data_IF_345213579404
#
_entry.id   IF_345213579404
#
_cell.length_a   1.000
_cell.length_b   1.000
_cell.length_c   1.000
_cell.angle_alpha   90.00
_cell.angle_beta   90.00
_cell.angle_gamma   90.00
#
_symmetry.space_group_name_H-M   'P 1'
#
loop_
_entity.id
_entity.type
_entity.pdbx_description
1 polymer ?
2 non-polymer ?
3 non-polymer ?
4 non-polymer ?
5 non-polymer ?
6 non-polymer ?
7 non-polymer ?
8 water ?
#
# COMPACT_ATOMS: atom_id res chain seq x y z
N UNK A 3 -9.79 -20.96 -22.39
CA UNK A 3 -10.32 -19.89 -21.55
C UNK A 3 -11.10 -18.89 -22.39
N UNK A 4 -12.28 -18.49 -21.92
CA UNK A 4 -13.10 -17.49 -22.61
C UNK A 4 -13.13 -16.21 -21.77
N UNK A 5 -12.71 -15.11 -22.36
CA UNK A 5 -12.70 -13.87 -21.60
C UNK A 5 -14.11 -13.35 -21.39
N UNK A 6 -14.28 -12.49 -20.40
CA UNK A 6 -15.63 -12.05 -20.04
C UNK A 6 -16.34 -11.36 -21.18
N UNK A 7 -17.66 -11.52 -21.21
CA UNK A 7 -18.52 -10.95 -22.21
C UNK A 7 -19.23 -9.68 -21.76
N UNK A 8 -18.95 -9.21 -20.54
CA UNK A 8 -19.65 -8.07 -19.99
C UNK A 8 -19.52 -6.84 -20.89
N UNK A 9 -20.55 -6.00 -20.93
CA UNK A 9 -20.57 -4.93 -21.95
C UNK A 9 -19.46 -3.91 -21.82
N UNK A 10 -18.94 -3.67 -20.63
CA UNK A 10 -17.88 -2.69 -20.43
C UNK A 10 -16.52 -3.34 -20.20
N UNK A 11 -16.42 -4.66 -20.31
CA UNK A 11 -15.10 -5.26 -20.17
C UNK A 11 -14.13 -4.70 -21.19
N UNK A 12 -14.50 -4.46 -22.45
CA UNK A 12 -13.54 -3.84 -23.38
C UNK A 12 -13.03 -2.49 -22.93
N UNK A 13 -13.82 -1.76 -22.13
CA UNK A 13 -13.40 -0.48 -21.60
C UNK A 13 -12.49 -0.62 -20.39
N UNK A 14 -12.36 -1.81 -19.82
CA UNK A 14 -11.48 -2.04 -18.67
C UNK A 14 -10.06 -2.32 -19.18
N UNK A 15 -9.46 -1.24 -19.72
CA UNK A 15 -8.21 -1.32 -20.47
C UNK A 15 -7.07 -1.86 -19.63
N UNK A 16 -7.13 -1.66 -18.31
CA UNK A 16 -6.10 -2.10 -17.39
C UNK A 16 -6.20 -3.59 -17.11
N UNK A 17 -7.28 -4.24 -17.55
CA UNK A 17 -7.41 -5.70 -17.61
C UNK A 17 -7.42 -6.24 -19.03
N UNK A 18 -8.21 -5.65 -19.93
CA UNK A 18 -8.45 -6.27 -21.22
C UNK A 18 -7.46 -5.84 -22.31
N UNK A 19 -6.43 -5.06 -21.95
CA UNK A 19 -5.52 -4.56 -22.96
C UNK A 19 -4.83 -5.68 -23.71
N UNK A 20 -4.62 -5.46 -25.00
CA UNK A 20 -3.77 -6.31 -25.84
C UNK A 20 -2.46 -5.60 -26.20
N UNK A 21 -2.13 -4.51 -25.51
CA UNK A 21 -1.00 -3.67 -25.86
C UNK A 21 0.10 -3.70 -24.81
N UNK A 22 0.06 -4.65 -23.88
CA UNK A 22 1.05 -4.81 -22.81
C UNK A 22 1.03 -3.68 -21.79
N UNK A 23 0.06 -2.77 -21.87
CA UNK A 23 -0.11 -1.75 -20.83
C UNK A 23 -1.30 -2.11 -19.94
N UNK A 24 -1.13 -3.21 -19.20
CA UNK A 24 -2.20 -3.70 -18.35
C UNK A 24 -1.59 -4.50 -17.19
N UNK A 25 -2.47 -4.98 -16.33
CA UNK A 25 -2.07 -5.67 -15.11
C UNK A 25 -1.90 -7.17 -15.31
N UNK A 26 -1.97 -7.63 -16.56
CA UNK A 26 -1.74 -9.03 -16.89
C UNK A 26 -2.67 -9.96 -16.11
N UNK A 27 -3.95 -9.56 -16.04
CA UNK A 27 -4.91 -10.32 -15.27
C UNK A 27 -5.49 -11.48 -16.09
N UNK A 28 -5.70 -11.30 -17.41
CA UNK A 28 -6.21 -12.42 -18.21
C UNK A 28 -5.32 -13.65 -18.09
N UNK A 29 -4.00 -13.44 -17.94
CA UNK A 29 -3.10 -14.57 -17.83
C UNK A 29 -3.34 -15.37 -16.56
N UNK A 30 -3.75 -14.69 -15.49
CA UNK A 30 -4.09 -15.38 -14.25
C UNK A 30 -5.43 -16.08 -14.37
N UNK A 31 -6.42 -15.41 -14.95
CA UNK A 31 -7.69 -16.07 -15.21
C UNK A 31 -7.49 -17.34 -16.04
N UNK A 32 -6.64 -17.28 -17.06
CA UNK A 32 -6.45 -18.45 -17.91
C UNK A 32 -5.68 -19.56 -17.21
N UNK A 33 -4.91 -19.25 -16.17
CA UNK A 33 -4.30 -20.28 -15.32
C UNK A 33 -5.32 -20.88 -14.36
N UNK A 34 -6.56 -20.41 -14.37
CA UNK A 34 -7.63 -20.95 -13.55
C UNK A 34 -7.94 -20.18 -12.28
N UNK A 35 -7.40 -18.99 -12.10
CA UNK A 35 -7.51 -18.24 -10.85
C UNK A 35 -8.39 -17.03 -11.06
N UNK A 36 -9.53 -17.01 -10.35
CA UNK A 36 -10.52 -15.95 -10.45
C UNK A 36 -10.96 -15.43 -9.10
N UNK A 37 -10.38 -15.93 -8.02
CA UNK A 37 -10.70 -15.49 -6.68
C UNK A 37 -11.64 -16.41 -5.91
N UNK A 38 -12.02 -17.56 -6.47
CA UNK A 38 -12.92 -18.46 -5.77
C UNK A 38 -12.36 -18.79 -4.39
N UNK A 39 -13.22 -18.67 -3.38
CA UNK A 39 -12.88 -19.01 -2.01
C UNK A 39 -12.20 -17.91 -1.23
N UNK A 40 -11.91 -16.78 -1.85
CA UNK A 40 -11.23 -15.67 -1.19
C UNK A 40 -12.27 -14.62 -0.83
N UNK A 41 -12.04 -13.96 0.31
CA UNK A 41 -12.96 -12.98 0.87
C UNK A 41 -12.23 -11.66 1.04
N UNK A 42 -12.77 -10.59 0.44
CA UNK A 42 -12.19 -9.26 0.47
C UNK A 42 -13.20 -8.28 1.08
N UNK A 43 -12.71 -7.34 1.88
CA UNK A 43 -13.57 -6.31 2.45
C UNK A 43 -13.03 -4.92 2.14
N UNK A 44 -13.92 -4.02 1.72
CA UNK A 44 -13.59 -2.63 1.40
C UNK A 44 -13.90 -1.76 2.60
N UNK A 45 -12.88 -1.11 3.15
CA UNK A 45 -13.06 -0.20 4.28
C UNK A 45 -13.30 1.20 3.72
N UNK A 46 -14.55 1.66 3.77
CA UNK A 46 -14.90 2.89 3.08
C UNK A 46 -16.25 3.43 3.56
N UNK A 47 -17.04 3.97 2.63
CA UNK A 47 -18.29 4.66 2.96
C UNK A 47 -19.52 3.77 2.84
N UNK A 48 -19.33 2.46 2.70
CA UNK A 48 -20.42 1.53 2.53
C UNK A 48 -20.35 0.80 1.20
N UNK A 49 -21.24 -0.18 1.05
CA UNK A 49 -21.29 -0.97 -0.18
C UNK A 49 -22.75 -1.23 -0.54
N UNK A 50 -23.10 -0.96 -1.79
CA UNK A 50 -24.45 -1.21 -2.31
C UNK A 50 -24.57 -2.70 -2.56
N UNK A 51 -25.00 -3.44 -1.52
CA UNK A 51 -24.92 -4.90 -1.56
C UNK A 51 -25.91 -5.49 -2.56
N UNK A 52 -26.92 -4.72 -2.96
CA UNK A 52 -27.89 -5.17 -3.93
C UNK A 52 -27.57 -4.70 -5.34
N UNK A 53 -26.37 -4.17 -5.57
CA UNK A 53 -25.99 -3.78 -6.92
C UNK A 53 -26.04 -5.00 -7.83
N UNK A 54 -26.66 -4.90 -9.02
CA UNK A 54 -26.75 -6.09 -9.88
C UNK A 54 -25.40 -6.72 -10.23
N UNK A 55 -24.30 -5.97 -10.17
CA UNK A 55 -22.99 -6.56 -10.45
C UNK A 55 -22.22 -6.93 -9.19
N UNK A 56 -22.80 -6.73 -8.00
CA UNK A 56 -22.15 -7.15 -6.75
C UNK A 56 -22.94 -8.21 -5.99
N UNK A 57 -24.27 -8.26 -6.15
CA UNK A 57 -25.08 -9.12 -5.29
C UNK A 57 -24.65 -10.57 -5.33
N UNK A 58 -24.28 -11.08 -6.51
CA UNK A 58 -23.91 -12.47 -6.63
C UNK A 58 -22.66 -12.85 -5.85
N UNK A 59 -21.79 -11.89 -5.58
CA UNK A 59 -20.57 -12.13 -4.82
C UNK A 59 -20.60 -11.54 -3.42
N UNK A 60 -21.70 -10.87 -3.05
CA UNK A 60 -21.74 -10.16 -1.79
C UNK A 60 -21.70 -11.13 -0.61
N UNK A 61 -20.92 -10.77 0.41
CA UNK A 61 -20.73 -11.58 1.60
C UNK A 61 -21.05 -10.77 2.85
N UNK A 62 -22.18 -11.03 3.51
CA UNK A 62 -22.47 -10.31 4.76
C UNK A 62 -21.40 -10.51 5.82
N UNK A 63 -20.72 -11.66 5.79
CA UNK A 63 -19.65 -11.93 6.73
C UNK A 63 -18.39 -11.12 6.48
N UNK A 64 -18.33 -10.41 5.35
CA UNK A 64 -17.23 -9.51 5.08
C UNK A 64 -17.61 -8.05 5.32
N UNK A 65 -18.73 -7.83 6.02
CA UNK A 65 -19.34 -6.51 6.07
C UNK A 65 -19.76 -6.13 7.48
N UNK A 66 -19.77 -4.83 7.73
CA UNK A 66 -20.31 -4.28 8.95
C UNK A 66 -20.50 -2.77 8.76
N UNK A 67 -21.34 -2.19 9.62
CA UNK A 67 -21.55 -0.75 9.66
C UNK A 67 -21.07 -0.26 11.01
N UNK A 68 -19.82 0.24 11.06
CA UNK A 68 -19.28 0.75 12.32
C UNK A 68 -19.64 2.21 12.56
N UNK A 69 -20.19 2.91 11.56
CA UNK A 69 -20.70 4.25 11.78
C UNK A 69 -22.01 4.25 12.55
N UNK A 70 -22.94 3.34 12.20
CA UNK A 70 -24.23 3.26 12.87
C UNK A 70 -24.34 2.04 13.76
N UNK A 71 -23.29 1.21 13.86
CA UNK A 71 -23.25 0.06 14.75
C UNK A 71 -24.37 -0.93 14.40
N UNK A 72 -24.29 -1.47 13.19
CA UNK A 72 -25.21 -2.51 12.75
C UNK A 72 -24.51 -3.32 11.67
N UNK A 73 -25.08 -4.47 11.28
CA UNK A 73 -24.36 -5.35 10.34
C UNK A 73 -24.44 -4.92 8.89
N UNK A 74 -25.29 -3.95 8.57
CA UNK A 74 -25.70 -3.68 7.20
C UNK A 74 -24.96 -2.46 6.66
N UNK A 75 -24.02 -2.63 5.71
CA UNK A 75 -23.17 -1.51 5.27
C UNK A 75 -23.75 -0.70 4.13
N UNK A 76 -25.06 -0.81 3.92
CA UNK A 76 -25.67 -0.09 2.80
C UNK A 76 -25.31 1.39 2.90
N UNK A 77 -24.95 2.03 1.79
CA UNK A 77 -24.59 3.45 1.86
C UNK A 77 -25.79 4.32 2.16
N UNK A 78 -25.48 5.50 2.71
CA UNK A 78 -26.46 6.59 2.89
C UNK A 78 -26.60 7.34 1.57
N UNK A 79 -27.81 7.32 1.02
CA UNK A 79 -28.07 7.92 -0.29
C UNK A 79 -28.32 9.40 -0.11
N UNK A 80 -27.63 10.21 -0.91
CA UNK A 80 -27.75 11.65 -0.89
C UNK A 80 -27.80 12.17 -2.33
N UNK A 81 -28.25 13.42 -2.46
CA UNK A 81 -28.42 14.04 -3.77
C UNK A 81 -27.12 14.10 -4.55
N UNK A 82 -26.00 14.22 -3.86
CA UNK A 82 -24.69 14.33 -4.49
C UNK A 82 -24.00 12.98 -4.64
N UNK A 83 -24.64 11.90 -4.20
CA UNK A 83 -24.06 10.56 -4.30
C UNK A 83 -22.69 10.50 -3.64
N UNK A 84 -22.58 11.16 -2.47
CA UNK A 84 -21.32 11.25 -1.74
C UNK A 84 -20.77 9.88 -1.37
N UNK A 85 -21.65 8.94 -1.00
CA UNK A 85 -21.23 7.67 -0.40
C UNK A 85 -21.17 6.55 -1.41
N UNK A 86 -20.62 6.84 -2.58
CA UNK A 86 -20.54 5.88 -3.66
C UNK A 86 -19.19 5.18 -3.75
N UNK A 87 -18.21 5.62 -2.97
CA UNK A 87 -16.85 5.19 -3.26
C UNK A 87 -16.62 3.72 -2.94
N UNK A 88 -17.19 3.24 -1.83
CA UNK A 88 -17.00 1.85 -1.48
C UNK A 88 -17.61 0.92 -2.51
N UNK A 89 -18.72 1.33 -3.11
CA UNK A 89 -19.35 0.53 -4.16
C UNK A 89 -18.45 0.48 -5.39
N UNK A 90 -17.85 1.61 -5.76
CA UNK A 90 -16.89 1.62 -6.86
C UNK A 90 -15.73 0.67 -6.58
N UNK A 91 -15.17 0.74 -5.37
CA UNK A 91 -14.02 -0.11 -5.04
C UNK A 91 -14.41 -1.58 -5.02
N UNK A 92 -15.60 -1.90 -4.50
CA UNK A 92 -16.03 -3.29 -4.43
C UNK A 92 -16.07 -3.92 -5.82
N UNK A 93 -16.59 -3.16 -6.80
CA UNK A 93 -16.67 -3.69 -8.14
C UNK A 93 -15.32 -3.89 -8.79
N UNK A 94 -14.34 -3.06 -8.42
CA UNK A 94 -13.01 -3.25 -8.94
C UNK A 94 -12.46 -4.61 -8.54
N UNK A 95 -12.73 -5.00 -7.29
CA UNK A 95 -12.23 -6.28 -6.78
C UNK A 95 -13.03 -7.43 -7.37
N UNK A 96 -14.37 -7.33 -7.35
CA UNK A 96 -15.18 -8.54 -7.44
C UNK A 96 -16.53 -8.33 -8.14
N UNK A 97 -16.63 -7.37 -9.06
CA UNK A 97 -17.84 -7.34 -9.88
C UNK A 97 -18.02 -8.66 -10.60
N UNK A 98 -19.28 -9.11 -10.66
CA UNK A 98 -19.63 -10.38 -11.29
C UNK A 98 -19.32 -10.33 -12.78
N UNK A 99 -18.87 -11.48 -13.30
CA UNK A 99 -18.50 -11.63 -14.70
C UNK A 99 -19.58 -12.37 -15.48
N UNK A 100 -19.65 -12.06 -16.78
CA UNK A 100 -20.46 -12.81 -17.75
C UNK A 100 -21.95 -12.75 -17.41
N UNK A 101 -22.39 -11.58 -16.93
CA UNK A 101 -23.77 -11.37 -16.50
C UNK A 101 -24.44 -10.19 -17.21
N UNK A 102 -23.83 -9.67 -18.27
CA UNK A 102 -24.44 -8.61 -19.04
C UNK A 102 -24.52 -7.26 -18.37
N UNK A 103 -23.80 -7.08 -17.27
CA UNK A 103 -23.86 -5.86 -16.47
C UNK A 103 -22.45 -5.30 -16.33
N UNK A 104 -22.29 -4.01 -16.62
CA UNK A 104 -21.05 -3.26 -16.42
C UNK A 104 -19.83 -4.06 -16.89
N UNK A 105 -18.80 -4.16 -16.05
CA UNK A 105 -17.61 -4.92 -16.39
C UNK A 105 -17.40 -6.08 -15.45
N UNK A 106 -16.15 -6.35 -15.06
CA UNK A 106 -15.84 -7.45 -14.15
C UNK A 106 -14.83 -6.98 -13.12
N UNK A 107 -14.83 -7.67 -11.98
CA UNK A 107 -13.77 -7.50 -11.01
C UNK A 107 -12.51 -8.23 -11.42
N UNK A 108 -11.38 -7.81 -10.83
CA UNK A 108 -10.14 -8.55 -11.02
C UNK A 108 -10.32 -9.98 -10.54
N UNK A 109 -10.95 -10.14 -9.38
CA UNK A 109 -11.22 -11.43 -8.78
C UNK A 109 -12.72 -11.66 -8.81
N UNK A 110 -13.24 -11.91 -10.00
CA UNK A 110 -14.68 -11.85 -10.22
C UNK A 110 -15.43 -13.05 -9.64
N UNK A 111 -14.73 -14.02 -9.06
CA UNK A 111 -15.38 -15.06 -8.27
C UNK A 111 -15.07 -14.98 -6.78
N UNK A 112 -14.39 -13.93 -6.34
CA UNK A 112 -14.21 -13.73 -4.91
C UNK A 112 -15.52 -13.27 -4.27
N UNK A 113 -15.59 -13.40 -2.95
CA UNK A 113 -16.65 -12.81 -2.18
C UNK A 113 -16.21 -11.44 -1.69
N UNK A 114 -17.16 -10.51 -1.64
CA UNK A 114 -16.84 -9.10 -1.41
C UNK A 114 -17.80 -8.55 -0.38
N UNK A 115 -17.25 -7.80 0.58
CA UNK A 115 -18.04 -7.05 1.52
C UNK A 115 -17.47 -5.66 1.69
N UNK A 116 -18.11 -4.90 2.56
CA UNK A 116 -17.67 -3.56 2.87
C UNK A 116 -17.91 -3.23 4.32
N UNK A 117 -17.01 -2.42 4.87
CA UNK A 117 -17.19 -1.82 6.18
C UNK A 117 -17.56 -0.37 5.97
N UNK A 118 -18.77 -0.01 6.38
CA UNK A 118 -19.20 1.38 6.39
C UNK A 118 -18.56 2.02 7.62
N UNK A 119 -17.48 2.76 7.40
CA UNK A 119 -16.73 3.37 8.49
C UNK A 119 -16.41 4.85 8.27
N UNK A 120 -16.45 5.35 7.05
CA UNK A 120 -16.03 6.71 6.77
C UNK A 120 -17.16 7.72 6.80
N UNK A 121 -18.42 7.26 6.91
CA UNK A 121 -19.56 8.18 6.84
C UNK A 121 -20.02 8.50 8.26
N UNK A 122 -19.13 9.20 8.96
CA UNK A 122 -19.27 9.49 10.36
C UNK A 122 -17.91 9.87 10.90
N UNK A 123 -17.89 10.20 12.20
CA UNK A 123 -16.64 10.57 12.84
C UNK A 123 -15.74 9.34 12.90
N UNK A 124 -14.55 9.44 12.33
CA UNK A 124 -13.61 8.32 12.31
C UNK A 124 -12.73 8.45 13.54
N UNK A 125 -12.96 7.59 14.52
CA UNK A 125 -12.17 7.55 15.74
C UNK A 125 -11.21 6.37 15.68
N UNK A 126 -10.25 6.36 16.60
CA UNK A 126 -9.37 5.22 16.77
C UNK A 126 -10.16 3.93 16.96
N UNK A 127 -11.22 3.98 17.77
CA UNK A 127 -12.03 2.78 18.00
C UNK A 127 -12.75 2.32 16.73
N UNK A 128 -13.30 3.27 15.95
CA UNK A 128 -13.93 2.93 14.68
C UNK A 128 -12.93 2.22 13.77
N UNK A 129 -11.72 2.77 13.68
CA UNK A 129 -10.69 2.17 12.86
C UNK A 129 -10.38 0.76 13.31
N UNK A 130 -10.21 0.57 14.62
CA UNK A 130 -9.82 -0.73 15.16
C UNK A 130 -10.90 -1.77 14.92
N UNK A 131 -12.16 -1.38 15.08
CA UNK A 131 -13.25 -2.32 14.85
C UNK A 131 -13.42 -2.65 13.37
N UNK A 132 -12.94 -1.78 12.48
CA UNK A 132 -12.97 -2.04 11.04
C UNK A 132 -11.83 -2.94 10.60
N UNK A 133 -10.60 -2.59 10.99
CA UNK A 133 -9.44 -3.42 10.68
C UNK A 133 -9.56 -4.79 11.29
N UNK A 134 -10.23 -4.90 12.45
CA UNK A 134 -10.37 -6.16 13.12
C UNK A 134 -11.66 -6.90 12.83
N UNK A 135 -12.39 -6.50 11.79
CA UNK A 135 -13.63 -7.18 11.46
C UNK A 135 -13.38 -8.61 11.02
N UNK A 136 -14.04 -9.56 11.67
CA UNK A 136 -14.12 -10.95 11.26
C UNK A 136 -12.79 -11.47 10.67
N UNK A 137 -11.70 -11.40 11.45
CA UNK A 137 -10.37 -11.63 10.87
C UNK A 137 -10.04 -13.08 10.57
N UNK A 138 -10.90 -14.02 10.92
CA UNK A 138 -10.75 -15.39 10.47
C UNK A 138 -11.71 -15.74 9.35
N UNK A 139 -12.41 -14.74 8.82
CA UNK A 139 -13.24 -14.93 7.64
C UNK A 139 -12.75 -14.07 6.49
N UNK A 140 -12.48 -12.80 6.73
CA UNK A 140 -11.97 -11.91 5.69
C UNK A 140 -10.48 -12.19 5.51
N UNK A 141 -10.05 -12.32 4.26
CA UNK A 141 -8.64 -12.56 3.98
C UNK A 141 -7.89 -11.27 3.74
N UNK A 142 -8.52 -10.35 3.04
CA UNK A 142 -7.87 -9.18 2.47
C UNK A 142 -8.76 -7.97 2.74
N UNK A 143 -8.16 -6.92 3.26
CA UNK A 143 -8.81 -5.64 3.55
C UNK A 143 -8.24 -4.61 2.60
N UNK A 144 -9.11 -3.78 2.02
CA UNK A 144 -8.68 -2.76 1.08
C UNK A 144 -9.10 -1.41 1.63
N UNK A 145 -8.12 -0.50 1.77
CA UNK A 145 -8.37 0.82 2.34
C UNK A 145 -7.76 1.87 1.42
N UNK A 146 -8.57 2.83 1.01
CA UNK A 146 -8.14 3.80 0.00
C UNK A 146 -7.84 5.17 0.57
N UNK A 147 -7.94 5.33 1.88
CA UNK A 147 -7.92 6.64 2.51
C UNK A 147 -7.13 6.60 3.81
N UNK A 148 -6.88 7.78 4.36
CA UNK A 148 -6.12 7.90 5.57
C UNK A 148 -6.15 9.33 6.05
N UNK A 149 -5.12 9.75 6.79
CA UNK A 149 -5.04 11.14 7.23
C UNK A 149 -5.06 12.09 6.04
N UNK A 150 -5.51 13.30 6.32
CA UNK A 150 -5.74 14.29 5.28
C UNK A 150 -4.50 14.47 4.40
N UNK A 151 -4.73 14.47 3.10
CA UNK A 151 -3.68 14.63 2.10
C UNK A 151 -3.45 16.11 1.79
N UNK A 152 -3.30 16.91 2.84
CA UNK A 152 -3.11 18.34 2.67
C UNK A 152 -1.63 18.73 2.58
N UNK A 153 -0.71 17.77 2.67
CA UNK A 153 0.69 18.09 2.61
C UNK A 153 1.25 18.73 3.85
N UNK A 154 0.50 18.75 4.94
CA UNK A 154 1.01 19.29 6.19
C UNK A 154 0.71 18.41 7.39
N UNK A 155 0.10 17.26 7.19
CA UNK A 155 -0.29 16.39 8.29
C UNK A 155 0.75 15.30 8.48
N UNK A 156 1.06 15.00 9.74
CA UNK A 156 1.81 13.80 10.10
C UNK A 156 0.92 13.06 11.09
N UNK A 157 0.43 11.90 10.68
CA UNK A 157 -0.49 11.17 11.53
C UNK A 157 -0.55 9.72 11.08
N UNK A 158 -0.92 8.87 12.03
CA UNK A 158 -0.96 7.45 11.81
C UNK A 158 -1.91 6.81 12.79
N UNK A 159 -1.98 5.48 12.78
CA UNK A 159 -2.88 4.77 13.68
C UNK A 159 -2.54 5.06 15.14
N UNK A 160 -3.57 5.41 15.90
CA UNK A 160 -3.48 5.52 17.34
C UNK A 160 -3.52 4.10 17.93
N UNK A 161 -3.63 3.99 19.26
CA UNK A 161 -3.29 2.74 19.92
C UNK A 161 -4.21 1.59 19.52
N UNK A 162 -5.53 1.80 19.51
CA UNK A 162 -6.42 0.69 19.18
C UNK A 162 -6.20 0.22 17.74
N UNK A 163 -6.02 1.15 16.81
CA UNK A 163 -5.82 0.75 15.42
C UNK A 163 -4.49 0.04 15.23
N UNK A 164 -3.44 0.50 15.91
CA UNK A 164 -2.15 -0.19 15.82
C UNK A 164 -2.24 -1.59 16.41
N UNK A 165 -2.93 -1.72 17.54
CA UNK A 165 -3.17 -3.05 18.10
C UNK A 165 -3.95 -3.92 17.12
N UNK A 166 -4.89 -3.32 16.39
CA UNK A 166 -5.65 -4.08 15.40
C UNK A 166 -4.74 -4.56 14.26
N UNK A 167 -3.81 -3.73 13.81
CA UNK A 167 -2.83 -4.19 12.83
C UNK A 167 -2.00 -5.36 13.38
N UNK A 168 -1.52 -5.27 14.61
CA UNK A 168 -0.65 -6.36 15.06
C UNK A 168 -1.45 -7.62 15.32
N UNK A 169 -2.68 -7.49 15.84
CA UNK A 169 -3.50 -8.67 16.01
C UNK A 169 -3.84 -9.28 14.66
N UNK A 170 -4.08 -8.42 13.67
CA UNK A 170 -4.42 -8.89 12.34
C UNK A 170 -3.31 -9.70 11.71
N UNK A 171 -2.08 -9.15 11.71
CA UNK A 171 -1.02 -9.85 11.01
C UNK A 171 -0.51 -11.04 11.82
N UNK A 172 -0.76 -11.05 13.13
CA UNK A 172 -0.23 -12.12 13.99
C UNK A 172 -1.20 -13.30 14.10
N UNK A 173 -2.44 -13.04 14.47
CA UNK A 173 -3.43 -14.10 14.66
C UNK A 173 -4.48 -14.15 13.55
N UNK A 174 -4.64 -13.10 12.76
CA UNK A 174 -5.61 -13.12 11.69
C UNK A 174 -5.33 -14.21 10.68
N UNK A 175 -6.40 -14.62 9.99
CA UNK A 175 -6.32 -15.60 8.90
C UNK A 175 -5.61 -16.87 9.36
N UNK A 176 -6.06 -17.40 10.50
CA UNK A 176 -5.49 -18.63 11.01
C UNK A 176 -4.03 -18.55 11.37
N UNK A 177 -3.55 -17.35 11.68
CA UNK A 177 -2.16 -17.14 12.02
C UNK A 177 -1.28 -16.81 10.85
N UNK A 178 -1.82 -16.81 9.64
CA UNK A 178 -1.07 -16.39 8.47
C UNK A 178 -1.01 -14.88 8.31
N UNK A 179 -1.96 -14.17 8.92
CA UNK A 179 -1.97 -12.73 8.92
C UNK A 179 -2.92 -12.10 7.92
N UNK A 180 -3.78 -11.21 8.42
CA UNK A 180 -4.60 -10.38 7.55
C UNK A 180 -3.71 -9.65 6.55
N UNK A 181 -4.19 -9.55 5.32
CA UNK A 181 -3.50 -8.77 4.29
C UNK A 181 -4.21 -7.43 4.18
N UNK A 182 -3.53 -6.37 4.61
CA UNK A 182 -4.07 -5.02 4.53
C UNK A 182 -3.47 -4.30 3.32
N UNK A 183 -4.29 -4.00 2.33
CA UNK A 183 -3.85 -3.31 1.13
C UNK A 183 -4.24 -1.84 1.27
N UNK A 184 -3.29 -0.94 1.02
CA UNK A 184 -3.50 0.48 1.28
C UNK A 184 -3.12 1.33 0.08
N UNK A 185 -3.91 2.38 -0.17
CA UNK A 185 -3.53 3.41 -1.13
C UNK A 185 -2.52 4.35 -0.50
N UNK A 186 -1.47 4.69 -1.25
CA UNK A 186 -0.43 5.54 -0.69
C UNK A 186 -0.81 7.01 -0.59
N UNK A 187 -1.88 7.45 -1.25
CA UNK A 187 -2.39 8.80 -1.03
C UNK A 187 -2.73 9.57 -2.28
N UNK A 188 -3.53 10.64 -2.15
CA UNK A 188 -3.94 11.48 -3.27
C UNK A 188 -3.42 12.91 -3.16
N UNK A 189 -2.39 13.14 -2.36
CA UNK A 189 -1.91 14.48 -2.06
C UNK A 189 -0.87 15.10 -2.96
N UNK A 190 -0.73 14.58 -4.19
CA UNK A 190 0.31 15.06 -5.09
C UNK A 190 0.27 16.57 -5.34
N UNK A 191 -0.92 17.14 -5.50
CA UNK A 191 -0.92 18.56 -5.86
C UNK A 191 -0.55 19.43 -4.67
N UNK A 192 -0.64 18.88 -3.47
CA UNK A 192 -0.18 19.54 -2.25
C UNK A 192 1.26 19.19 -1.91
N UNK A 193 1.95 18.50 -2.81
CA UNK A 193 3.34 18.08 -2.58
C UNK A 193 3.46 17.22 -1.33
N UNK A 194 2.44 16.41 -1.07
CA UNK A 194 2.48 15.52 0.08
C UNK A 194 3.51 14.42 -0.13
N UNK A 195 4.02 13.89 0.97
CA UNK A 195 5.11 12.91 0.99
C UNK A 195 4.59 11.80 1.88
N UNK A 196 4.39 10.60 1.32
CA UNK A 196 3.43 9.69 1.97
C UNK A 196 4.01 8.91 3.16
N UNK A 197 5.30 9.00 3.46
CA UNK A 197 5.72 8.39 4.73
C UNK A 197 5.16 9.15 5.93
N UNK A 198 4.58 10.33 5.71
CA UNK A 198 3.91 11.09 6.77
C UNK A 198 2.52 10.57 7.07
N UNK A 199 2.07 9.54 6.35
CA UNK A 199 0.81 8.84 6.55
C UNK A 199 1.17 7.50 7.18
N UNK A 200 0.90 7.36 8.47
CA UNK A 200 1.33 6.18 9.20
C UNK A 200 0.61 4.91 8.83
N UNK A 201 -0.50 5.01 8.10
CA UNK A 201 -1.18 3.80 7.63
C UNK A 201 -0.42 3.20 6.45
N UNK A 202 -0.16 4.00 5.42
CA UNK A 202 0.60 3.48 4.29
C UNK A 202 2.07 3.25 4.64
N UNK A 203 2.63 4.05 5.55
CA UNK A 203 4.00 3.88 6.01
C UNK A 203 4.21 2.65 6.89
N UNK A 204 3.14 1.96 7.28
CA UNK A 204 3.24 0.77 8.10
C UNK A 204 3.83 -0.41 7.31
N UNK A 205 4.60 -1.23 8.00
CA UNK A 205 5.07 -2.47 7.39
C UNK A 205 3.92 -3.45 7.21
N UNK A 206 2.84 -3.29 7.98
CA UNK A 206 1.73 -4.22 7.98
C UNK A 206 0.77 -3.97 6.84
N UNK A 207 0.92 -2.87 6.12
CA UNK A 207 0.09 -2.57 4.98
C UNK A 207 0.91 -2.72 3.70
N UNK A 208 0.26 -3.27 2.69
CA UNK A 208 0.88 -3.49 1.38
C UNK A 208 0.43 -2.31 0.53
N UNK A 209 1.33 -1.34 0.38
CA UNK A 209 0.96 -0.02 -0.11
C UNK A 209 1.17 0.13 -1.61
N UNK A 210 0.22 0.81 -2.25
CA UNK A 210 0.04 0.81 -3.69
C UNK A 210 -0.12 2.25 -4.17
N UNK A 211 0.62 2.60 -5.23
CA UNK A 211 0.51 3.88 -5.92
C UNK A 211 -0.06 3.67 -7.31
N UNK A 212 -0.15 4.76 -8.06
CA UNK A 212 -0.84 4.77 -9.35
C UNK A 212 0.08 5.12 -10.52
N UNK A 213 -0.31 4.64 -11.70
CA UNK A 213 0.26 5.07 -12.98
C UNK A 213 -0.87 5.42 -13.94
N UNK A 214 -0.64 6.42 -14.76
CA UNK A 214 -1.63 6.79 -15.76
C UNK A 214 -1.56 5.82 -16.95
N UNK A 215 -2.58 5.89 -17.81
CA UNK A 215 -2.64 4.96 -18.93
C UNK A 215 -1.39 5.04 -19.82
N UNK A 216 -0.85 6.25 -20.02
CA UNK A 216 0.33 6.42 -20.85
C UNK A 216 1.63 6.16 -20.07
N UNK A 217 1.52 5.69 -18.84
CA UNK A 217 2.69 5.29 -18.07
C UNK A 217 3.36 6.40 -17.28
N UNK A 218 2.60 7.40 -16.85
CA UNK A 218 3.17 8.54 -16.15
C UNK A 218 2.70 8.59 -14.71
N UNK A 219 3.39 9.43 -13.93
CA UNK A 219 3.05 9.67 -12.53
C UNK A 219 1.88 10.64 -12.51
N UNK A 220 0.71 10.25 -12.03
CA UNK A 220 -0.45 11.14 -12.07
C UNK A 220 -0.29 12.35 -11.17
N UNK A 221 -1.05 13.39 -11.50
CA UNK A 221 -1.00 14.62 -10.72
C UNK A 221 -1.19 14.39 -9.22
N UNK A 222 -2.00 13.38 -8.84
CA UNK A 222 -2.37 13.18 -7.45
C UNK A 222 -1.42 12.27 -6.68
N UNK A 223 -0.41 11.70 -7.33
CA UNK A 223 0.45 10.73 -6.66
C UNK A 223 1.36 11.36 -5.61
N UNK A 224 1.58 10.61 -4.52
CA UNK A 224 2.57 10.95 -3.51
C UNK A 224 3.73 9.98 -3.64
N UNK A 225 4.94 10.52 -3.66
CA UNK A 225 6.14 9.69 -3.63
C UNK A 225 6.52 9.39 -2.19
N UNK A 226 6.96 8.16 -1.94
CA UNK A 226 7.61 7.86 -0.67
C UNK A 226 8.24 6.48 -0.73
N UNK A 227 9.12 6.24 0.23
CA UNK A 227 9.89 5.00 0.24
C UNK A 227 9.09 3.82 0.78
N UNK A 228 7.95 4.06 1.42
CA UNK A 228 7.17 2.96 1.97
C UNK A 228 6.32 2.24 0.93
N UNK A 229 6.11 2.84 -0.25
CA UNK A 229 5.28 2.20 -1.26
C UNK A 229 5.95 0.93 -1.79
N UNK A 230 5.12 -0.07 -2.09
CA UNK A 230 5.65 -1.35 -2.58
C UNK A 230 5.43 -1.59 -4.06
N UNK A 231 4.32 -1.12 -4.64
CA UNK A 231 4.04 -1.38 -6.05
C UNK A 231 2.92 -0.45 -6.53
N UNK A 232 2.52 -0.68 -7.79
CA UNK A 232 1.68 0.25 -8.55
C UNK A 232 0.57 -0.49 -9.29
N UNK A 233 -0.60 0.13 -9.39
CA UNK A 233 -1.59 -0.29 -10.37
C UNK A 233 -2.02 0.93 -11.18
N UNK A 234 -2.55 0.66 -12.36
CA UNK A 234 -3.07 1.74 -13.19
C UNK A 234 -4.25 2.42 -12.51
N UNK A 235 -4.36 3.73 -12.78
CA UNK A 235 -5.56 4.50 -12.44
C UNK A 235 -5.68 5.65 -13.44
N UNK A 236 -6.32 6.73 -13.02
CA UNK A 236 -6.66 7.85 -13.88
C UNK A 236 -5.47 8.80 -14.05
N UNK A 237 -5.59 9.67 -15.05
CA UNK A 237 -4.60 10.69 -15.34
C UNK A 237 -5.23 11.92 -15.94
N UNK A 238 -4.79 12.33 -17.13
CA UNK A 238 -5.31 13.53 -17.77
C UNK A 238 -6.57 13.16 -18.57
N UNK A 239 -7.13 14.14 -19.27
CA UNK A 239 -8.44 13.91 -19.84
C UNK A 239 -8.37 13.19 -21.19
N UNK A 240 -7.16 12.92 -21.68
CA UNK A 240 -6.97 12.06 -22.84
C UNK A 240 -6.73 10.61 -22.47
N UNK A 241 -6.54 10.33 -21.19
CA UNK A 241 -6.26 9.01 -20.67
C UNK A 241 -7.53 8.43 -20.05
N UNK A 242 -7.70 7.12 -20.21
CA UNK A 242 -8.89 6.48 -19.67
C UNK A 242 -8.77 6.33 -18.15
N UNK A 243 -9.89 5.98 -17.53
CA UNK A 243 -10.01 5.90 -16.08
C UNK A 243 -10.50 4.52 -15.69
N UNK A 244 -10.91 4.35 -14.44
CA UNK A 244 -11.34 3.04 -13.96
C UNK A 244 -12.83 2.88 -14.16
N UNK A 245 -13.21 1.70 -14.65
CA UNK A 245 -14.58 1.37 -15.04
C UNK A 245 -15.09 0.35 -14.02
N UNK A 246 -16.21 0.66 -13.38
CA UNK A 246 -16.64 -0.16 -12.27
C UNK A 246 -18.10 0.13 -11.92
N UNK A 247 -18.59 -0.61 -10.92
CA UNK A 247 -19.92 -0.43 -10.36
C UNK A 247 -20.04 0.90 -9.66
N UNK A 248 -21.23 1.50 -9.74
CA UNK A 248 -21.49 2.78 -9.09
C UNK A 248 -22.79 2.72 -8.31
N UNK A 249 -22.89 3.63 -7.35
CA UNK A 249 -24.10 3.78 -6.55
C UNK A 249 -25.33 3.94 -7.44
N UNK A 250 -26.46 3.46 -6.92
CA UNK A 250 -27.75 3.46 -7.59
C UNK A 250 -27.79 2.50 -8.79
N UNK A 251 -27.08 1.39 -8.65
CA UNK A 251 -27.16 0.26 -9.58
C UNK A 251 -26.69 0.65 -10.98
N UNK A 252 -25.71 1.54 -11.03
CA UNK A 252 -25.18 2.09 -12.26
C UNK A 252 -23.76 1.60 -12.49
N UNK A 253 -23.17 2.08 -13.59
CA UNK A 253 -21.82 1.73 -14.02
C UNK A 253 -21.07 3.01 -14.36
N UNK A 254 -19.88 3.20 -13.80
CA UNK A 254 -19.11 4.41 -14.03
C UNK A 254 -17.88 4.07 -14.85
N UNK A 255 -17.46 5.03 -15.67
CA UNK A 255 -16.18 4.97 -16.38
C UNK A 255 -15.21 6.02 -15.87
N UNK A 256 -15.50 6.65 -14.73
CA UNK A 256 -14.70 7.79 -14.28
C UNK A 256 -14.33 7.68 -12.81
N UNK A 257 -13.91 6.49 -12.42
CA UNK A 257 -13.34 6.25 -11.09
C UNK A 257 -11.84 6.53 -11.18
N UNK A 258 -11.30 7.22 -10.15
CA UNK A 258 -10.03 7.91 -10.27
C UNK A 258 -9.18 7.82 -9.01
N UNK A 259 -7.92 8.23 -9.14
CA UNK A 259 -7.05 8.46 -7.99
C UNK A 259 -6.34 7.20 -7.51
N UNK A 260 -5.39 7.41 -6.59
CA UNK A 260 -4.73 6.27 -5.95
C UNK A 260 -5.73 5.44 -5.16
N UNK A 261 -6.80 6.09 -4.71
CA UNK A 261 -7.90 5.42 -4.03
C UNK A 261 -8.62 4.43 -4.93
N UNK A 262 -8.42 4.50 -6.26
CA UNK A 262 -8.89 3.45 -7.15
C UNK A 262 -7.82 2.40 -7.45
N UNK A 263 -6.55 2.66 -7.09
CA UNK A 263 -5.50 1.67 -7.36
C UNK A 263 -5.49 0.56 -6.32
N UNK A 264 -5.73 0.90 -5.05
CA UNK A 264 -5.63 -0.12 -4.01
C UNK A 264 -6.62 -1.25 -4.23
N UNK A 265 -7.87 -1.01 -4.61
CA UNK A 265 -8.78 -2.15 -4.83
C UNK A 265 -8.33 -3.06 -5.96
N UNK A 266 -7.72 -2.52 -7.01
CA UNK A 266 -7.22 -3.39 -8.07
C UNK A 266 -6.11 -4.29 -7.54
N UNK A 267 -5.22 -3.72 -6.71
CA UNK A 267 -4.20 -4.53 -6.06
C UNK A 267 -4.83 -5.60 -5.17
N UNK A 268 -5.87 -5.23 -4.41
CA UNK A 268 -6.54 -6.21 -3.54
C UNK A 268 -7.08 -7.37 -4.36
N UNK A 269 -7.64 -7.10 -5.53
CA UNK A 269 -8.09 -8.17 -6.39
C UNK A 269 -6.98 -9.07 -6.89
N UNK A 270 -5.84 -8.48 -7.27
CA UNK A 270 -4.72 -9.30 -7.71
C UNK A 270 -4.22 -10.16 -6.55
N UNK A 271 -4.18 -9.59 -5.36
CA UNK A 271 -3.78 -10.36 -4.19
C UNK A 271 -4.77 -11.49 -3.92
N UNK A 272 -6.06 -11.26 -4.18
CA UNK A 272 -7.05 -12.32 -4.04
C UNK A 272 -6.77 -13.47 -5.00
N UNK A 273 -6.43 -13.17 -6.25
CA UNK A 273 -6.07 -14.23 -7.19
C UNK A 273 -4.87 -15.00 -6.69
N UNK A 274 -3.87 -14.27 -6.18
CA UNK A 274 -2.64 -14.89 -5.68
C UNK A 274 -2.93 -15.80 -4.48
N UNK A 275 -3.78 -15.35 -3.56
CA UNK A 275 -4.14 -16.19 -2.43
C UNK A 275 -4.83 -17.46 -2.89
N UNK A 276 -5.74 -17.36 -3.87
CA UNK A 276 -6.36 -18.58 -4.39
C UNK A 276 -5.30 -19.55 -4.87
N UNK A 277 -4.24 -19.03 -5.48
CA UNK A 277 -3.17 -19.89 -6.00
C UNK A 277 -2.36 -20.54 -4.89
N UNK A 278 -2.34 -19.97 -3.69
CA UNK A 278 -1.65 -20.56 -2.55
C UNK A 278 -2.26 -19.97 -1.28
N UNK A 279 -3.19 -20.71 -0.68
CA UNK A 279 -3.91 -20.20 0.47
C UNK A 279 -3.05 -20.14 1.71
N UNK A 280 -1.85 -20.72 1.67
CA UNK A 280 -0.97 -20.78 2.82
C UNK A 280 -0.01 -19.60 2.89
N UNK A 281 -0.09 -18.66 1.95
CA UNK A 281 0.81 -17.52 1.97
C UNK A 281 0.56 -16.66 3.21
N UNK A 282 1.65 -16.23 3.83
CA UNK A 282 1.53 -15.33 4.97
C UNK A 282 1.47 -13.89 4.48
N UNK A 283 1.19 -12.98 5.42
CA UNK A 283 1.15 -11.58 5.07
C UNK A 283 2.50 -11.08 4.56
N UNK A 284 3.60 -11.66 5.08
CA UNK A 284 4.92 -11.29 4.58
C UNK A 284 5.22 -11.97 3.25
N UNK A 285 4.83 -13.26 3.10
CA UNK A 285 5.00 -13.90 1.81
C UNK A 285 4.41 -13.04 0.70
N UNK A 286 3.23 -12.47 0.95
CA UNK A 286 2.56 -11.71 -0.09
C UNK A 286 3.37 -10.49 -0.49
N UNK A 287 4.01 -9.84 0.47
CA UNK A 287 4.84 -8.70 0.14
C UNK A 287 6.08 -9.13 -0.65
N UNK A 288 6.69 -10.26 -0.26
CA UNK A 288 7.80 -10.80 -1.05
C UNK A 288 7.39 -11.06 -2.50
N UNK A 289 6.21 -11.66 -2.71
CA UNK A 289 5.77 -11.94 -4.07
C UNK A 289 5.64 -10.66 -4.89
N UNK A 290 5.10 -9.60 -4.27
CA UNK A 290 4.96 -8.32 -4.95
C UNK A 290 6.33 -7.75 -5.32
N UNK A 291 7.28 -7.80 -4.37
CA UNK A 291 8.61 -7.29 -4.66
C UNK A 291 9.22 -8.03 -5.85
N UNK A 292 9.08 -9.36 -5.87
CA UNK A 292 9.77 -10.16 -6.88
C UNK A 292 9.13 -10.08 -8.25
N UNK A 293 7.81 -9.86 -8.34
CA UNK A 293 7.13 -9.98 -9.63
C UNK A 293 6.72 -8.66 -10.26
N UNK A 294 6.82 -7.54 -9.57
CA UNK A 294 6.31 -6.30 -10.11
C UNK A 294 7.27 -5.77 -11.17
N UNK A 295 6.72 -5.00 -12.11
CA UNK A 295 7.40 -4.71 -13.37
C UNK A 295 7.59 -3.20 -13.56
N UNK A 296 8.83 -2.71 -13.64
CA UNK A 296 9.04 -1.28 -13.93
C UNK A 296 8.77 -0.88 -15.36
N UNK A 297 8.80 -1.81 -16.31
CA UNK A 297 8.87 -1.45 -17.72
C UNK A 297 7.74 -0.51 -18.11
N UNK A 298 8.10 0.54 -18.84
CA UNK A 298 7.16 1.50 -19.40
C UNK A 298 6.48 2.39 -18.36
N UNK A 299 6.91 2.34 -17.11
CA UNK A 299 6.52 3.36 -16.14
C UNK A 299 7.59 4.45 -16.11
N UNK A 300 7.18 5.68 -16.40
CA UNK A 300 8.12 6.79 -16.53
C UNK A 300 8.30 7.51 -15.18
N UNK A 301 9.55 7.60 -14.73
CA UNK A 301 9.90 8.38 -13.56
C UNK A 301 11.37 8.74 -13.66
N UNK A 302 11.76 9.85 -13.04
CA UNK A 302 13.16 10.25 -13.10
C UNK A 302 13.98 9.69 -11.96
N UNK A 303 13.41 8.85 -11.10
CA UNK A 303 14.12 8.37 -9.93
C UNK A 303 14.26 6.86 -9.88
N UNK A 304 14.11 6.16 -11.01
CA UNK A 304 14.36 4.74 -10.99
C UNK A 304 15.81 4.50 -10.61
N UNK A 305 16.00 3.65 -9.63
CA UNK A 305 17.34 3.33 -9.14
C UNK A 305 17.41 1.85 -8.90
N UNK A 306 18.59 1.28 -9.15
CA UNK A 306 18.81 -0.14 -8.95
C UNK A 306 19.35 -0.31 -7.54
N UNK A 307 18.70 -1.18 -6.76
CA UNK A 307 19.11 -1.40 -5.38
C UNK A 307 20.19 -2.47 -5.31
N UNK A 308 20.51 -2.91 -4.09
CA UNK A 308 21.67 -3.74 -3.89
C UNK A 308 21.52 -5.16 -4.40
N UNK A 309 20.29 -5.59 -4.66
CA UNK A 309 20.06 -6.92 -5.22
C UNK A 309 19.57 -6.82 -6.66
N UNK A 310 19.80 -5.69 -7.33
CA UNK A 310 19.58 -5.58 -8.75
C UNK A 310 18.16 -5.28 -9.18
N UNK A 311 17.28 -4.94 -8.24
CA UNK A 311 15.91 -4.58 -8.59
C UNK A 311 15.79 -3.07 -8.75
N UNK A 312 15.03 -2.66 -9.76
CA UNK A 312 14.75 -1.24 -9.93
C UNK A 312 13.61 -0.83 -9.02
N UNK A 313 13.75 0.33 -8.39
CA UNK A 313 12.75 0.81 -7.46
C UNK A 313 12.64 2.33 -7.59
N UNK A 314 11.41 2.83 -7.49
CA UNK A 314 11.07 4.23 -7.61
C UNK A 314 10.25 4.62 -6.39
N UNK A 315 10.37 5.88 -5.97
CA UNK A 315 9.52 6.35 -4.88
C UNK A 315 8.10 6.63 -5.36
N UNK A 316 7.88 6.73 -6.67
CA UNK A 316 6.53 6.91 -7.18
C UNK A 316 5.83 5.58 -7.38
N UNK A 317 6.58 4.53 -7.68
CA UNK A 317 6.00 3.29 -8.14
C UNK A 317 6.39 2.07 -7.31
N UNK A 318 7.26 2.23 -6.32
CA UNK A 318 7.82 1.05 -5.67
C UNK A 318 8.57 0.18 -6.67
N UNK A 319 8.28 -1.12 -6.64
CA UNK A 319 8.93 -2.06 -7.55
C UNK A 319 8.27 -2.12 -8.91
N UNK A 320 7.22 -1.34 -9.14
CA UNK A 320 6.62 -1.26 -10.44
C UNK A 320 5.19 -1.74 -10.47
N UNK A 321 4.69 -1.98 -11.69
CA UNK A 321 3.34 -2.46 -11.89
C UNK A 321 3.16 -3.86 -11.33
N UNK A 322 2.03 -4.10 -10.68
CA UNK A 322 1.65 -5.46 -10.34
C UNK A 322 1.40 -6.24 -11.62
N UNK A 323 1.78 -7.51 -11.57
CA UNK A 323 1.69 -8.44 -12.69
C UNK A 323 0.96 -9.66 -12.18
N UNK A 324 -0.35 -9.74 -12.45
CA UNK A 324 -1.16 -10.79 -11.83
C UNK A 324 -0.73 -12.19 -12.30
N UNK A 325 -0.46 -12.37 -13.59
CA UNK A 325 -0.04 -13.67 -14.05
C UNK A 325 1.23 -14.14 -13.37
N UNK A 326 2.18 -13.22 -13.17
CA UNK A 326 3.44 -13.58 -12.52
C UNK A 326 3.24 -13.85 -11.04
N UNK A 327 2.35 -13.10 -10.40
CA UNK A 327 2.04 -13.33 -9.00
C UNK A 327 1.50 -14.74 -8.78
N UNK A 328 0.48 -15.12 -9.56
CA UNK A 328 -0.15 -16.42 -9.29
C UNK A 328 0.80 -17.54 -9.65
N UNK A 329 1.64 -17.35 -10.66
CA UNK A 329 2.60 -18.38 -11.04
C UNK A 329 3.63 -18.61 -9.95
N UNK A 330 4.17 -17.53 -9.39
CA UNK A 330 5.20 -17.66 -8.37
C UNK A 330 4.62 -18.11 -7.03
N UNK A 331 3.34 -17.79 -6.77
CA UNK A 331 2.71 -18.21 -5.51
C UNK A 331 2.64 -19.73 -5.38
N UNK A 332 2.46 -20.43 -6.49
CA UNK A 332 2.03 -21.82 -6.41
C UNK A 332 3.01 -22.69 -5.64
N UNK A 333 4.30 -22.56 -5.92
CA UNK A 333 5.33 -23.35 -5.25
C UNK A 333 6.17 -22.50 -4.31
N UNK A 334 5.63 -21.39 -3.84
CA UNK A 334 6.36 -20.53 -2.92
C UNK A 334 6.64 -21.22 -1.59
N UNK A 335 7.88 -21.11 -1.12
CA UNK A 335 8.28 -21.60 0.19
C UNK A 335 8.07 -20.50 1.23
N UNK A 336 7.31 -20.81 2.26
CA UNK A 336 7.06 -19.85 3.34
C UNK A 336 8.36 -19.24 3.86
N UNK A 337 8.36 -17.92 4.01
CA UNK A 337 9.55 -17.28 4.53
C UNK A 337 9.73 -17.63 6.00
N UNK A 338 10.96 -17.49 6.46
CA UNK A 338 11.31 -17.76 7.84
C UNK A 338 10.63 -16.76 8.78
N UNK A 339 10.59 -17.07 10.07
CA UNK A 339 9.97 -16.13 11.00
C UNK A 339 10.64 -14.77 10.96
N UNK A 340 9.86 -13.73 11.19
CA UNK A 340 10.33 -12.36 11.10
C UNK A 340 11.24 -12.04 12.27
N UNK A 341 12.45 -11.59 11.96
CA UNK A 341 13.38 -11.06 12.96
C UNK A 341 13.30 -9.53 12.98
N UNK A 342 13.70 -8.97 14.11
CA UNK A 342 13.68 -7.53 14.33
C UNK A 342 14.94 -7.14 15.09
N UNK A 343 15.80 -6.35 14.43
CA UNK A 343 17.06 -5.90 15.01
C UNK A 343 16.97 -4.41 15.30
N UNK A 344 17.11 -4.04 16.57
CA UNK A 344 16.94 -2.67 17.04
C UNK A 344 18.33 -2.09 17.29
N UNK A 345 18.64 -0.97 16.65
CA UNK A 345 19.96 -0.34 16.77
C UNK A 345 19.76 1.12 17.14
N UNK A 346 20.02 1.47 18.38
CA UNK A 346 19.93 2.86 18.80
C UNK A 346 21.24 3.54 18.43
N UNK A 347 21.17 4.58 17.60
CA UNK A 347 22.35 5.07 16.87
C UNK A 347 23.06 6.18 17.63
N UNK A 348 22.35 7.17 18.18
CA UNK A 348 23.01 8.37 18.70
C UNK A 348 23.58 8.15 20.10
N UNK A 349 24.76 8.71 20.35
CA UNK A 349 25.29 8.80 21.70
C UNK A 349 25.08 10.17 22.33
N UNK A 350 24.62 11.15 21.56
CA UNK A 350 24.36 12.51 22.02
C UNK A 350 23.42 13.16 21.02
N UNK A 351 22.67 14.18 21.44
CA UNK A 351 21.85 14.93 20.48
C UNK A 351 22.71 15.66 19.46
N UNK A 352 22.15 15.83 18.26
CA UNK A 352 22.88 16.41 17.13
C UNK A 352 22.13 17.64 16.62
N UNK A 353 22.83 18.76 16.56
CA UNK A 353 22.26 19.95 15.95
C UNK A 353 22.03 19.71 14.46
N UNK A 354 20.87 20.12 13.96
CA UNK A 354 20.57 19.94 12.54
C UNK A 354 21.09 21.10 11.71
N UNK A 355 20.71 22.33 12.09
CA UNK A 355 21.11 23.48 11.30
C UNK A 355 20.73 23.32 9.85
N UNK A 356 21.67 23.68 8.97
CA UNK A 356 21.45 23.61 7.53
C UNK A 356 21.49 22.19 7.01
N UNK A 357 22.28 21.33 7.65
CA UNK A 357 22.51 19.98 7.15
C UNK A 357 23.16 19.16 8.25
N UNK A 358 22.73 17.91 8.37
CA UNK A 358 23.26 16.95 9.32
C UNK A 358 23.38 15.61 8.63
N UNK A 359 24.53 14.97 8.81
CA UNK A 359 24.76 13.61 8.35
C UNK A 359 25.15 12.77 9.56
N UNK A 360 24.50 11.63 9.73
CA UNK A 360 24.83 10.67 10.77
C UNK A 360 25.20 9.35 10.10
N UNK A 361 26.44 8.91 10.30
CA UNK A 361 26.92 7.63 9.79
C UNK A 361 27.03 6.66 10.95
N UNK A 362 26.70 5.39 10.70
CA UNK A 362 26.88 4.37 11.71
C UNK A 362 27.06 3.03 11.01
N UNK A 363 28.08 2.30 11.42
CA UNK A 363 28.34 0.96 10.92
C UNK A 363 27.74 -0.03 11.90
N UNK A 364 26.90 -0.92 11.40
CA UNK A 364 26.16 -1.83 12.25
C UNK A 364 26.47 -3.27 11.86
N UNK A 365 26.27 -4.18 12.81
CA UNK A 365 26.42 -5.61 12.55
C UNK A 365 25.07 -6.31 12.41
N UNK A 366 23.97 -5.58 12.53
CA UNK A 366 22.63 -6.13 12.35
C UNK A 366 22.40 -7.36 13.23
N UNK A 367 22.77 -7.20 14.50
CA UNK A 367 22.45 -8.18 15.55
C UNK A 367 23.20 -9.48 15.32
N UNK A 368 24.42 -9.37 14.82
CA UNK A 368 25.32 -10.49 14.68
C UNK A 368 25.42 -11.29 15.99
N UNK A 369 25.31 -12.60 15.86
CA UNK A 369 25.45 -13.48 16.99
C UNK A 369 24.19 -13.69 17.80
N UNK A 370 23.10 -13.00 17.45
CA UNK A 370 21.86 -13.03 18.18
C UNK A 370 20.76 -13.71 17.36
N UNK A 371 19.66 -14.13 17.99
CA UNK A 371 18.56 -14.71 17.22
C UNK A 371 17.88 -13.72 16.29
N UNK A 372 18.08 -12.42 16.46
CA UNK A 372 17.54 -11.45 15.53
C UNK A 372 18.54 -10.98 14.50
N UNK A 373 19.65 -11.71 14.34
CA UNK A 373 20.58 -11.44 13.23
C UNK A 373 19.84 -11.44 11.90
N UNK A 374 20.00 -10.35 11.15
CA UNK A 374 19.36 -10.21 9.83
C UNK A 374 20.44 -10.08 8.76
N UNK A 375 20.42 -11.01 7.81
CA UNK A 375 21.24 -10.91 6.61
C UNK A 375 20.40 -10.62 5.37
N UNK A 376 19.07 -10.71 5.49
CA UNK A 376 18.14 -10.52 4.37
C UNK A 376 17.06 -9.55 4.86
N UNK A 377 17.21 -8.28 4.50
CA UNK A 377 16.29 -7.26 4.96
C UNK A 377 14.92 -7.40 4.29
N UNK A 378 13.88 -7.04 5.04
CA UNK A 378 12.56 -6.76 4.47
C UNK A 378 12.38 -5.24 4.58
N UNK A 379 11.55 -4.78 5.51
CA UNK A 379 11.40 -3.36 5.76
C UNK A 379 12.53 -2.86 6.65
N UNK A 380 12.91 -1.60 6.47
CA UNK A 380 13.77 -0.89 7.41
C UNK A 380 13.09 0.42 7.80
N UNK A 381 13.24 0.77 9.06
CA UNK A 381 12.74 2.02 9.60
C UNK A 381 13.87 2.84 10.20
N UNK A 382 13.80 4.15 10.00
CA UNK A 382 14.58 5.11 10.76
C UNK A 382 13.57 5.81 11.65
N UNK A 383 13.55 5.45 12.92
CA UNK A 383 12.62 6.06 13.86
C UNK A 383 13.30 7.30 14.45
N UNK A 384 12.80 8.47 14.07
CA UNK A 384 13.46 9.73 14.35
C UNK A 384 12.65 10.57 15.32
N UNK A 385 13.36 11.17 16.26
CA UNK A 385 12.81 12.19 17.14
C UNK A 385 13.65 13.45 16.94
N UNK A 386 13.01 14.53 16.55
CA UNK A 386 13.71 15.77 16.28
C UNK A 386 12.78 16.95 16.43
N UNK A 387 13.37 18.08 16.79
CA UNK A 387 12.74 19.38 16.76
C UNK A 387 13.22 20.15 15.53
N UNK A 388 12.34 20.99 15.01
CA UNK A 388 12.71 21.87 13.90
C UNK A 388 11.69 22.99 13.88
N UNK A 389 12.11 24.17 13.43
CA UNK A 389 11.20 25.30 13.48
C UNK A 389 10.17 25.30 12.35
N UNK A 390 10.48 24.69 11.21
CA UNK A 390 9.51 24.57 10.11
C UNK A 390 9.70 23.21 9.45
N UNK A 391 8.81 22.28 9.80
CA UNK A 391 9.03 20.87 9.48
C UNK A 391 9.16 20.62 7.97
N UNK A 392 8.33 21.28 7.18
CA UNK A 392 8.30 21.01 5.76
C UNK A 392 9.51 21.48 5.00
N UNK A 393 10.41 22.23 5.62
CA UNK A 393 11.65 22.55 4.94
C UNK A 393 12.65 21.40 4.98
N UNK A 394 12.40 20.37 5.79
CA UNK A 394 13.32 19.25 5.89
C UNK A 394 13.14 18.26 4.75
N UNK A 395 14.27 17.77 4.24
CA UNK A 395 14.32 16.55 3.46
C UNK A 395 15.24 15.57 4.16
N UNK A 396 14.86 14.29 4.16
CA UNK A 396 15.58 13.27 4.91
C UNK A 396 15.81 12.08 4.00
N UNK A 397 17.05 11.60 3.97
CA UNK A 397 17.42 10.43 3.19
C UNK A 397 18.16 9.43 4.08
N UNK A 398 18.01 8.16 3.74
CA UNK A 398 18.67 7.04 4.41
C UNK A 398 19.35 6.20 3.34
N UNK A 399 20.66 6.00 3.48
CA UNK A 399 21.43 5.20 2.54
C UNK A 399 21.85 3.91 3.21
N UNK A 400 21.58 2.79 2.55
CA UNK A 400 21.92 1.48 3.08
C UNK A 400 23.38 1.15 2.79
N UNK A 401 23.92 0.13 3.44
CA UNK A 401 25.30 -0.29 3.13
C UNK A 401 25.52 -0.64 1.69
N UNK A 402 24.50 -1.11 0.98
CA UNK A 402 24.60 -1.44 -0.44
C UNK A 402 24.45 -0.22 -1.34
N UNK A 403 24.31 0.97 -0.76
CA UNK A 403 24.27 2.19 -1.53
C UNK A 403 22.90 2.67 -1.94
N UNK A 404 21.84 2.05 -1.45
CA UNK A 404 20.49 2.38 -1.88
C UNK A 404 20.01 3.60 -1.09
N UNK A 405 19.78 4.69 -1.82
CA UNK A 405 19.31 5.93 -1.23
C UNK A 405 17.79 5.88 -1.16
N UNK A 406 17.26 5.85 0.05
CA UNK A 406 15.83 5.97 0.26
C UNK A 406 15.53 7.38 0.72
N UNK A 407 14.59 8.03 0.04
CA UNK A 407 14.05 9.27 0.55
C UNK A 407 13.04 8.92 1.63
N UNK A 408 13.34 9.33 2.87
CA UNK A 408 12.39 9.14 3.96
C UNK A 408 11.37 10.27 4.04
N UNK A 409 11.77 11.47 3.61
CA UNK A 409 10.90 12.64 3.69
C UNK A 409 11.36 13.62 2.63
N UNK A 410 10.44 14.05 1.77
CA UNK A 410 10.74 15.13 0.84
C UNK A 410 10.20 16.43 1.43
N UNK A 411 10.74 17.55 0.95
CA UNK A 411 10.25 18.85 1.39
C UNK A 411 8.75 18.94 1.12
N UNK A 412 8.02 19.47 2.10
CA UNK A 412 6.57 19.67 2.02
C UNK A 412 6.29 21.15 2.22
N UNK A 413 6.10 21.91 1.14
CA UNK A 413 6.04 23.37 1.29
C UNK A 413 4.92 23.87 2.18
N UNK A 414 3.81 23.13 2.28
CA UNK A 414 2.70 23.59 3.12
C UNK A 414 2.88 23.24 4.60
N UNK A 415 3.88 22.45 4.95
CA UNK A 415 4.02 21.95 6.32
C UNK A 415 4.81 22.97 7.15
N UNK A 416 4.08 23.90 7.76
CA UNK A 416 4.64 24.94 8.59
C UNK A 416 4.86 24.51 10.05
N UNK A 417 4.57 23.26 10.38
CA UNK A 417 4.55 22.86 11.79
C UNK A 417 5.91 23.09 12.46
N UNK A 418 5.85 23.55 13.71
CA UNK A 418 7.01 23.63 14.57
C UNK A 418 7.10 22.45 15.53
N UNK A 419 6.33 21.40 15.30
CA UNK A 419 6.22 20.30 16.24
C UNK A 419 7.17 19.14 15.94
N UNK A 420 7.90 19.18 14.83
CA UNK A 420 8.92 18.18 14.55
C UNK A 420 8.35 16.78 14.40
N UNK A 421 9.18 15.78 14.69
CA UNK A 421 8.79 14.38 14.62
C UNK A 421 9.05 13.73 15.96
N UNK A 422 8.05 13.04 16.48
CA UNK A 422 8.15 12.37 17.76
C UNK A 422 8.20 10.85 17.54
N UNK A 423 9.42 10.31 17.51
CA UNK A 423 9.64 8.90 17.26
C UNK A 423 8.84 8.42 16.05
N UNK A 424 8.98 9.14 14.94
CA UNK A 424 8.25 8.79 13.72
C UNK A 424 9.05 7.76 12.94
N UNK A 425 8.41 6.64 12.63
CA UNK A 425 9.09 5.47 12.05
C UNK A 425 9.05 5.47 10.52
N UNK A 426 9.83 6.39 9.94
CA UNK A 426 9.95 6.46 8.48
C UNK A 426 10.39 5.10 7.94
N UNK A 427 9.64 4.55 6.98
CA UNK A 427 9.90 3.19 6.51
C UNK A 427 10.29 3.19 5.05
N UNK A 428 11.25 2.31 4.72
CA UNK A 428 11.58 2.07 3.33
C UNK A 428 11.52 0.58 2.98
N UNK A 429 11.00 0.33 1.78
CA UNK A 429 10.98 -0.99 1.16
C UNK A 429 12.09 -1.15 0.14
N UNK A 430 12.87 -0.11 -0.12
CA UNK A 430 13.79 -0.11 -1.26
C UNK A 430 15.03 -0.97 -1.04
N UNK A 431 15.30 -1.40 0.19
CA UNK A 431 16.46 -2.24 0.46
C UNK A 431 16.07 -3.67 0.72
N UNK A 432 14.84 -4.06 0.36
CA UNK A 432 14.36 -5.43 0.47
C UNK A 432 15.35 -6.41 -0.15
N UNK A 433 15.69 -7.46 0.62
CA UNK A 433 16.60 -8.57 0.30
C UNK A 433 18.07 -8.17 0.40
N UNK A 434 18.40 -6.92 0.67
CA UNK A 434 19.79 -6.55 0.90
C UNK A 434 20.27 -7.06 2.26
N UNK A 435 21.57 -7.25 2.36
CA UNK A 435 22.23 -7.49 3.65
C UNK A 435 22.44 -6.15 4.34
N UNK A 436 21.86 -5.94 5.52
CA UNK A 436 21.94 -4.62 6.16
C UNK A 436 23.18 -4.40 7.02
N UNK A 437 24.10 -5.33 7.04
CA UNK A 437 25.37 -5.12 7.74
C UNK A 437 26.19 -4.08 7.01
N UNK A 438 26.87 -3.22 7.77
CA UNK A 438 27.68 -2.18 7.17
C UNK A 438 27.28 -0.78 7.55
N UNK A 439 27.73 0.18 6.76
CA UNK A 439 27.49 1.58 7.09
C UNK A 439 26.15 2.06 6.56
N UNK A 440 25.31 2.57 7.45
CA UNK A 440 24.10 3.31 7.12
C UNK A 440 24.38 4.80 7.29
N UNK A 441 23.77 5.61 6.42
CA UNK A 441 23.93 7.05 6.47
C UNK A 441 22.55 7.71 6.50
N UNK A 442 22.32 8.53 7.51
CA UNK A 442 21.14 9.38 7.57
C UNK A 442 21.54 10.81 7.21
N UNK A 443 20.80 11.41 6.29
CA UNK A 443 20.99 12.78 5.85
C UNK A 443 19.72 13.56 6.18
N UNK A 444 19.87 14.68 6.88
CA UNK A 444 18.79 15.62 7.14
C UNK A 444 19.24 16.97 6.61
N UNK A 445 18.44 17.57 5.73
CA UNK A 445 18.84 18.81 5.10
C UNK A 445 17.72 19.84 5.14
N UNK A 446 18.12 21.08 5.34
CA UNK A 446 17.22 22.22 5.21
C UNK A 446 17.20 22.60 3.74
N UNK A 447 16.06 22.38 3.07
CA UNK A 447 15.95 22.66 1.64
C UNK A 447 15.64 24.13 1.34
N UNK A 448 15.39 24.94 2.34
CA UNK A 448 15.10 26.35 2.15
C UNK A 448 16.36 27.18 2.38
N UNK A 449 16.27 28.45 2.02
CA UNK A 449 17.31 29.43 2.30
C UNK A 449 17.17 30.06 3.67
N UNK A 450 16.09 29.75 4.40
CA UNK A 450 15.88 30.32 5.71
C UNK A 450 16.89 29.74 6.70
N UNK A 451 17.18 30.53 7.73
CA UNK A 451 18.05 30.08 8.82
C UNK A 451 17.22 29.26 9.81
N UNK A 452 16.89 28.04 9.40
CA UNK A 452 16.14 27.14 10.24
C UNK A 452 17.04 26.43 11.23
N UNK A 453 16.43 25.85 12.26
CA UNK A 453 17.18 25.30 13.38
C UNK A 453 16.40 24.20 14.08
N UNK A 454 17.15 23.28 14.69
CA UNK A 454 16.55 22.23 15.49
C UNK A 454 17.60 21.19 15.82
N UNK A 455 17.13 20.10 16.43
CA UNK A 455 18.00 19.08 17.04
C UNK A 455 17.42 17.71 16.79
N UNK A 456 18.27 16.78 16.36
CA UNK A 456 17.93 15.36 16.32
C UNK A 456 18.32 14.75 17.66
N UNK A 457 17.33 14.19 18.38
CA UNK A 457 17.60 13.63 19.70
C UNK A 457 17.54 12.11 19.75
N UNK A 458 16.94 11.45 18.76
CA UNK A 458 16.94 10.00 18.75
C UNK A 458 16.85 9.53 17.30
N UNK A 459 17.66 8.52 16.99
CA UNK A 459 17.66 7.85 15.70
C UNK A 459 17.78 6.37 16.02
N UNK A 460 16.68 5.64 15.89
CA UNK A 460 16.69 4.20 16.06
C UNK A 460 16.54 3.58 14.68
N UNK A 461 17.53 2.80 14.29
CA UNK A 461 17.44 2.02 13.06
C UNK A 461 16.82 0.69 13.41
N UNK A 462 15.68 0.39 12.79
CA UNK A 462 14.97 -0.85 13.07
C UNK A 462 14.95 -1.65 11.79
N UNK A 463 15.54 -2.82 11.84
CA UNK A 463 15.67 -3.71 10.71
C UNK A 463 14.75 -4.90 10.93
N UNK A 464 13.98 -5.24 9.89
CA UNK A 464 13.17 -6.45 9.87
C UNK A 464 13.68 -7.38 8.78
N UNK A 465 13.56 -8.67 9.00
CA UNK A 465 13.94 -9.62 7.93
C UNK A 465 14.31 -10.98 8.49
N UNK A 466 15.15 -11.69 7.73
CA UNK A 466 15.49 -13.06 8.03
C UNK A 466 17.00 -13.26 7.82
N UNK A 467 17.42 -14.50 7.96
CA UNK A 467 18.83 -14.83 7.75
C UNK A 467 18.98 -16.05 6.85
N UNK A 468 18.05 -16.26 5.92
CA UNK A 468 18.16 -17.42 5.04
C UNK A 468 17.29 -17.22 3.82
N UNK A 469 17.61 -17.97 2.76
CA UNK A 469 16.71 -18.10 1.61
C UNK A 469 16.92 -17.14 0.46
N UNK A 470 18.07 -16.48 0.37
CA UNK A 470 18.25 -15.45 -0.64
C UNK A 470 18.34 -16.02 -2.05
N UNK A 471 17.82 -15.26 -3.02
CA UNK A 471 17.98 -15.52 -4.44
C UNK A 471 19.26 -14.86 -4.94
N UNK A 472 19.79 -15.37 -6.05
CA UNK A 472 20.87 -14.65 -6.74
C UNK A 472 20.36 -13.27 -7.17
N UNK A 473 21.14 -12.20 -7.01
CA UNK A 473 20.66 -10.87 -7.40
C UNK A 473 20.17 -10.84 -8.85
N UNK A 474 19.18 -9.99 -9.10
CA UNK A 474 18.51 -9.93 -10.39
C UNK A 474 19.46 -9.57 -11.54
#
# INVERSE_FOLDING_TARGET
>A
DVYQEPTDPKFPQQWYLSGVTQRDLNVKAAWAQGYTGHGIVVSILDDGIEKNHPDLAGNYDPGASFDVNDQDPDPQPRYTQMNDNRHGTRCAGEVAAVANNGVCGVGVAYNARIGGVRMLDGEVTDAVEARSLGLNPNHIHIYSASWGPEDDGKTVDGPARLAEEAFFRGVSQGRGGLGSIFVWASGNGGREHDSCNCDGYTNSIYTLSISSATQFGNVPWYSEACSSTLATTYSSGNQNEKQIVTTDLRQKCTESHTGTSASAPLAAGIIALTLEANKNLTWRDMQHLVVQTSKPAHLNANDWATNGVGRKVSHSYGYGLLDAGAMVALAQNWTTVAPQRKCIIDILTEPKDIGKRLEVRKTVTACLGEPNHITRLEHAQARLTLSYNRRGDLAIHLVSPMGTRSTLLAARPHDYSADGFNDWAFMTTHSWDEDPSGEWVLEIENTSEANNYGTLTKFTLVLYGTASGSLVPRGSHHHHHH
#
